data_IF_130577914796
#
_entry.id   IF_130577914796
#
_cell.length_a   1.000
_cell.length_b   1.000
_cell.length_c   1.000
_cell.angle_alpha   90.00
_cell.angle_beta   90.00
_cell.angle_gamma   90.00
#
_symmetry.space_group_name_H-M   'P 1'
#
loop_
_entity.id
_entity.type
_entity.pdbx_description
1 polymer ?
#
# COMPACT_ATOMS: atom_id res chain seq x y z
N UNK A 1 -12.19 43.30 24.81
CA UNK A 1 -12.42 43.37 23.26
C UNK A 1 -12.04 41.92 22.98
N UNK A 2 -13.15 40.96 22.40
CA UNK A 2 -13.42 39.62 21.74
C UNK A 2 -13.01 39.34 20.65
N UNK A 3 -12.07 38.87 20.11
CA UNK A 3 -12.58 37.33 19.85
C UNK A 3 -12.82 37.11 18.13
N UNK A 4 -11.78 36.37 17.87
CA UNK A 4 -12.59 35.83 16.33
C UNK A 4 -12.27 36.59 15.25
N UNK A 5 -11.61 35.92 14.22
CA UNK A 5 -11.41 34.24 13.72
C UNK A 5 -10.84 34.17 11.68
N UNK A 6 -9.57 33.99 12.42
CA UNK A 6 -9.11 33.52 10.77
C UNK A 6 -10.40 31.98 9.95
N UNK A 7 -9.90 32.54 9.13
CA UNK A 7 -11.06 31.51 8.00
C UNK A 7 -9.73 31.43 7.13
N UNK A 8 -9.69 29.75 7.70
CA UNK A 8 -8.21 29.06 6.93
C UNK A 8 -9.32 28.12 6.12
N UNK A 9 -9.63 28.79 5.04
CA UNK A 9 -10.33 27.43 3.90
C UNK A 9 -9.10 26.41 3.28
N UNK A 10 -9.26 25.09 4.58
CA UNK A 10 -8.45 23.71 3.40
C UNK A 10 -9.44 23.22 2.77
N UNK A 11 -9.77 23.80 1.19
CA UNK A 11 -10.54 22.94 0.69
C UNK A 11 -9.74 21.33 0.20
N UNK A 12 -10.18 20.52 1.25
CA UNK A 12 -9.70 18.80 0.92
C UNK A 12 -10.99 18.65 0.10
N UNK A 13 -10.77 18.66 -1.65
CA UNK A 13 -11.59 18.17 -2.49
C UNK A 13 -11.41 16.34 -2.16
N UNK A 14 -12.09 15.96 -2.21
CA UNK A 14 -12.69 14.16 -1.74
C UNK A 14 -12.79 14.22 -3.49
N UNK A 15 -11.52 13.09 -4.05
CA UNK A 15 -11.75 12.49 -5.33
C UNK A 15 -13.51 11.51 -5.34
N UNK A 16 -14.32 11.19 -5.97
CA UNK A 16 -14.76 10.34 -6.48
C UNK A 16 -14.68 9.28 -7.30
N UNK A 17 -14.35 8.05 -6.24
CA UNK A 17 -13.92 6.69 -7.38
C UNK A 17 -15.16 5.89 -7.85
N UNK A 18 -15.31 5.48 -8.83
CA UNK A 18 -15.95 4.71 -9.82
C UNK A 18 -15.62 3.23 -9.20
N UNK A 19 -16.69 2.60 -9.02
CA UNK A 19 -16.13 0.96 -9.04
C UNK A 19 -15.65 0.65 -10.56
N UNK A 20 -14.57 -0.60 -10.46
CA UNK A 20 -14.12 -1.17 -11.35
C UNK A 20 -13.60 0.21 -12.29
N UNK A 21 -12.82 1.01 -11.56
CA UNK A 21 -12.17 2.06 -12.35
C UNK A 21 -10.54 2.26 -11.41
N UNK A 22 -9.71 1.85 -11.92
CA UNK A 22 -8.33 1.77 -11.64
C UNK A 22 -7.97 3.06 -10.95
N UNK A 23 -7.49 3.78 -9.38
CA UNK A 23 -7.45 5.19 -9.24
C UNK A 23 -5.61 5.23 -9.00
N UNK A 24 -4.88 4.59 -9.16
CA UNK A 24 -3.44 5.16 -9.60
C UNK A 24 -2.92 3.33 -9.39
N UNK A 25 -2.08 3.42 -10.07
CA UNK A 25 -1.13 1.97 -10.29
C UNK A 25 0.86 2.48 -10.09
N UNK A 26 0.94 2.02 -9.08
CA UNK A 26 2.20 1.84 -8.57
C UNK A 26 3.41 0.41 -9.01
N UNK A 27 4.09 1.02 -9.76
CA UNK A 27 5.03 -0.28 -10.28
C UNK A 27 6.34 0.02 -8.64
N UNK A 28 6.70 -0.92 -8.45
CA UNK A 28 7.81 -1.11 -7.54
C UNK A 28 8.71 -2.06 -7.84
N UNK A 29 9.85 -1.86 -8.46
CA UNK A 29 11.04 -2.64 -8.61
C UNK A 29 11.70 -3.41 -7.50
N UNK A 30 12.93 -4.23 -7.75
CA UNK A 30 13.98 -4.60 -6.85
C UNK A 30 14.35 -3.25 -6.28
N UNK A 31 14.34 -3.21 -4.62
CA UNK A 31 15.09 -2.42 -3.95
C UNK A 31 16.40 -2.65 -3.72
N UNK A 32 17.31 -1.58 -3.76
CA UNK A 32 18.85 -2.13 -3.84
C UNK A 32 19.33 -2.52 -2.65
N UNK A 33 20.40 -2.90 -2.51
CA UNK A 33 20.63 -3.58 -1.27
C UNK A 33 20.73 -2.87 0.03
N UNK A 34 21.19 -1.87 -0.22
CA UNK A 34 21.20 -0.56 1.12
C UNK A 34 19.83 -0.25 1.65
N UNK A 35 18.46 0.05 0.67
CA UNK A 35 17.06 -0.18 0.73
C UNK A 35 16.60 -0.85 1.30
N UNK A 36 16.72 -2.31 0.91
CA UNK A 36 16.50 -3.57 1.40
C UNK A 36 17.21 -3.50 2.93
N UNK A 37 18.60 -3.77 3.41
CA UNK A 37 18.79 -3.55 4.50
C UNK A 37 18.25 -2.74 5.66
N UNK A 38 18.18 -1.40 5.03
CA UNK A 38 17.31 0.13 5.70
C UNK A 38 16.03 -0.74 5.99
N UNK A 39 15.01 -1.39 4.90
CA UNK A 39 13.91 -2.01 5.62
C UNK A 39 13.97 -3.02 6.35
N UNK A 40 15.02 -3.77 6.32
CA UNK A 40 14.66 -5.62 7.21
C UNK A 40 15.06 -4.92 8.31
N UNK A 41 15.91 -3.83 8.43
CA UNK A 41 17.05 -3.13 9.77
C UNK A 41 18.19 -4.11 10.15
N UNK A 42 18.65 -5.40 8.86
CA UNK A 42 19.47 -6.06 8.94
C UNK A 42 20.20 -6.78 7.81
N UNK A 43 21.49 -6.96 7.34
CA UNK A 43 21.57 -7.03 6.05
C UNK A 43 21.50 -8.75 5.70
N UNK A 44 20.75 -9.61 6.59
CA UNK A 44 21.58 -11.26 6.73
C UNK A 44 20.01 -11.48 5.36
N UNK A 45 20.36 -12.40 4.53
CA UNK A 45 19.67 -12.92 3.55
C UNK A 45 19.80 -11.68 2.07
N UNK A 46 19.96 -10.66 2.98
CA UNK A 46 19.90 -9.49 0.89
C UNK A 46 21.01 -9.94 0.45
N UNK A 47 21.19 -10.39 -0.73
CA UNK A 47 21.63 -10.05 -1.98
C UNK A 47 22.62 -9.21 -2.44
N UNK A 48 23.71 -8.98 -3.19
CA UNK A 48 24.23 -7.95 -3.75
C UNK A 48 23.77 -7.29 -4.35
N UNK A 49 22.50 -7.70 -5.08
CA UNK A 49 21.65 -7.14 -6.58
C UNK A 49 20.66 -6.43 -5.68
N UNK A 50 20.13 -6.45 -3.89
CA UNK A 50 18.93 -6.46 -3.02
C UNK A 50 18.39 -7.54 -3.77
N UNK A 51 16.76 -7.03 -3.25
CA UNK A 51 15.56 -7.90 -3.52
C UNK A 51 14.01 -7.23 -3.32
N UNK A 52 13.72 -7.83 -3.74
CA UNK A 52 12.22 -7.53 -3.87
C UNK A 52 11.30 -7.50 -3.02
N UNK A 53 10.40 -6.70 -3.08
CA UNK A 53 9.33 -6.45 -1.28
C UNK A 53 9.00 -7.90 -1.11
N UNK A 54 8.63 -8.78 -2.45
CA UNK A 54 7.99 -10.13 -1.91
C UNK A 54 9.02 -10.61 -0.89
N UNK A 55 10.40 -10.88 -1.48
CA UNK A 55 11.74 -11.72 -1.08
C UNK A 55 11.87 -11.04 0.40
N UNK A 56 11.52 -9.47 0.44
CA UNK A 56 11.89 -9.24 1.73
C UNK A 56 10.54 -9.77 2.72
N UNK A 57 9.12 -9.62 2.55
CA UNK A 57 8.53 -9.77 3.60
C UNK A 57 8.60 -11.47 3.62
N UNK A 58 9.02 -12.57 2.89
CA UNK A 58 9.68 -13.90 3.37
C UNK A 58 10.78 -13.94 4.21
N UNK A 59 11.71 -13.00 4.05
CA UNK A 59 13.06 -12.43 5.15
C UNK A 59 12.73 -12.08 6.31
N UNK A 60 11.24 -11.91 6.46
CA UNK A 60 10.72 -10.64 7.63
C UNK A 60 9.98 -11.65 8.52
N UNK A 61 9.76 -12.69 8.10
CA UNK A 61 8.84 -13.83 8.37
C UNK A 61 7.49 -13.48 8.74
N UNK A 62 7.06 -12.06 8.29
CA UNK A 62 5.47 -11.90 8.59
C UNK A 62 4.81 -12.33 7.21
N UNK A 63 4.76 -13.65 7.05
CA UNK A 63 3.53 -14.03 6.22
C UNK A 63 2.67 -14.81 6.84
N UNK A 64 1.66 -14.20 7.02
CA UNK A 64 0.57 -14.83 7.35
C UNK A 64 -0.35 -14.71 5.97
N UNK A 65 -0.50 -16.13 5.45
CA UNK A 65 -1.22 -16.48 4.44
C UNK A 65 -2.79 -15.52 4.73
N UNK A 66 -2.90 -15.04 3.66
CA UNK A 66 -4.11 -14.48 3.49
C UNK A 66 -4.89 -15.46 2.60
N UNK A 67 -5.98 -16.05 3.21
CA UNK A 67 -7.24 -16.93 2.38
C UNK A 67 -8.15 -16.14 1.24
N UNK A 68 -7.90 -16.25 0.60
CA UNK A 68 -9.28 -15.53 -0.56
C UNK A 68 -10.41 -16.01 -0.01
N UNK A 69 -11.37 -15.29 0.67
CA UNK A 69 -12.70 -15.45 0.54
C UNK A 69 -13.49 -15.96 -0.29
N UNK A 70 -14.58 -16.90 0.13
CA UNK A 70 -14.92 -17.50 -0.91
C UNK A 70 -15.69 -16.59 -1.76
N UNK A 71 -15.76 -16.21 -3.17
CA UNK A 71 -16.85 -15.10 -3.66
C UNK A 71 -18.03 -15.45 -3.58
N UNK A 72 -18.63 -14.52 -2.84
CA UNK A 72 -19.96 -14.26 -2.50
C UNK A 72 -20.93 -14.08 -3.70
N UNK A 73 -21.63 -15.31 -4.40
CA UNK A 73 -22.15 -14.71 -5.74
C UNK A 73 -23.64 -14.53 -5.37
N UNK A 74 -23.08 -13.18 -5.07
CA UNK A 74 -24.49 -12.38 -5.61
C UNK A 74 -25.30 -12.47 -6.26
N UNK A 75 -26.67 -13.57 -6.66
CA UNK A 75 -27.75 -13.72 -6.94
C UNK A 75 -28.38 -12.42 -7.00
N UNK A 76 -28.21 -11.33 -8.08
CA UNK A 76 -28.85 -10.39 -8.73
C UNK A 76 -28.43 -9.21 -8.96
N UNK A 77 -27.21 -9.23 -9.83
CA UNK A 77 -27.09 -8.00 -11.11
C UNK A 77 -28.33 -7.34 -11.63
N UNK A 78 -28.65 -5.73 -11.10
CA UNK A 78 -29.34 -5.14 -11.48
C UNK A 78 -29.68 -4.81 -12.93
N UNK A 79 -30.76 -4.60 -13.74
CA UNK A 79 -31.04 -4.52 -15.18
C UNK A 79 -30.52 -3.48 -15.35
#
# INVERSE_FOLDING_TARGET
>A
MAAGSGFGFSIDAPAITRPGRCLGQVFIDRLTRAEATRWLGRSEGVGPHGATIAELYALRGDINKVHEPEPRRHTGLYL
#
